data_IF_227526838932
#
_entry.id   IF_227526838932
#
_cell.length_a   1.000
_cell.length_b   1.000
_cell.length_c   1.000
_cell.angle_alpha   90.00
_cell.angle_beta   90.00
_cell.angle_gamma   90.00
#
_symmetry.space_group_name_H-M   'P 1'
#
loop_
_entity.id
_entity.type
_entity.pdbx_description
1 polymer ?
#
# COMPACT_ATOMS: atom_id res chain seq x y z
N UNK A 1 -2.39 -5.45 -18.24
CA UNK A 1 -1.24 -4.92 -18.29
C UNK A 1 -1.72 -3.96 -17.10
N UNK A 2 -1.52 -4.25 -15.95
CA UNK A 2 -1.74 -3.11 -14.64
C UNK A 2 -1.07 -1.83 -15.03
N UNK A 3 -2.23 -0.88 -13.96
CA UNK A 3 -1.84 0.65 -14.38
C UNK A 3 -1.49 0.67 -12.51
N UNK A 4 -0.74 1.27 -12.35
CA UNK A 4 -0.44 1.37 -10.99
C UNK A 4 -0.13 2.94 -10.53
N UNK A 5 -0.62 3.38 -9.42
CA UNK A 5 -0.04 4.91 -9.17
C UNK A 5 0.20 4.59 -8.03
N UNK A 6 1.99 5.01 -8.34
CA UNK A 6 2.51 5.32 -6.78
C UNK A 6 2.77 6.67 -6.14
N UNK A 7 2.03 6.73 -5.10
CA UNK A 7 2.39 8.60 -4.54
C UNK A 7 3.15 8.16 -3.13
N UNK A 8 4.66 9.35 -3.01
CA UNK A 8 5.47 9.21 -2.86
C UNK A 8 6.53 10.05 -3.18
N UNK A 9 6.96 10.69 -1.46
CA UNK A 9 7.74 11.81 -2.19
C UNK A 9 9.37 11.80 -2.37
N UNK A 10 9.89 10.51 -2.04
CA UNK A 10 10.67 9.61 -2.00
C UNK A 10 11.12 8.64 -3.78
N UNK A 11 11.93 9.53 -4.28
CA UNK A 11 11.99 9.24 -5.45
C UNK A 11 12.97 7.26 -5.59
N UNK A 12 13.57 7.22 -4.02
CA UNK A 12 13.80 5.81 -4.21
C UNK A 12 12.77 5.17 -4.12
N UNK A 13 12.00 5.29 -3.15
CA UNK A 13 10.51 4.14 -3.65
C UNK A 13 9.96 3.84 -4.93
N UNK A 14 9.87 5.40 -5.23
CA UNK A 14 9.06 5.03 -6.38
C UNK A 14 10.14 4.27 -8.05
N UNK A 15 11.22 4.20 -7.61
CA UNK A 15 12.43 3.27 -8.21
C UNK A 15 11.77 1.82 -7.88
N UNK A 16 11.95 1.85 -6.68
CA UNK A 16 12.15 0.30 -6.28
C UNK A 16 10.32 -0.60 -6.41
N UNK A 17 9.57 0.69 -6.42
CA UNK A 17 8.24 0.26 -6.84
C UNK A 17 8.37 -0.35 -8.40
N UNK A 18 8.78 0.41 -9.04
CA UNK A 18 8.81 0.51 -10.86
C UNK A 18 9.89 -1.07 -11.07
N UNK A 19 10.91 -0.78 -10.23
CA UNK A 19 11.30 -2.23 -10.84
C UNK A 19 10.72 -3.65 -10.23
N UNK A 20 9.88 -3.45 -9.31
CA UNK A 20 8.75 -4.44 -9.61
C UNK A 20 8.05 -4.82 -10.58
N UNK A 21 7.42 -3.95 -10.80
CA UNK A 21 6.26 -3.62 -11.94
C UNK A 21 7.09 -3.28 -13.61
N UNK A 22 8.07 -3.98 -13.59
CA UNK A 22 9.14 -3.34 -14.98
C UNK A 22 8.59 -4.59 -16.14
N UNK A 23 7.24 -5.28 -16.07
CA UNK A 23 6.51 -5.59 -17.24
C UNK A 23 6.36 -4.97 -18.20
N UNK A 24 6.72 -5.29 -19.53
CA UNK A 24 6.48 -4.49 -20.81
C UNK A 24 5.28 -4.03 -21.14
N UNK A 25 4.29 -3.91 -20.27
CA UNK A 25 2.91 -3.86 -20.59
C UNK A 25 2.78 -2.80 -18.88
N UNK A 26 3.22 -2.92 -18.37
CA UNK A 26 3.11 -2.44 -17.03
C UNK A 26 3.49 -0.87 -16.81
N UNK A 27 1.69 -0.29 -16.40
CA UNK A 27 2.59 1.36 -16.51
C UNK A 27 2.47 1.56 -14.87
N UNK A 28 3.38 2.72 -14.16
CA UNK A 28 3.22 3.35 -13.55
C UNK A 28 3.74 5.03 -13.56
N UNK A 29 2.33 5.30 -12.73
CA UNK A 29 2.33 6.66 -12.37
C UNK A 29 3.36 7.34 -11.48
N UNK A 30 3.75 8.12 -11.07
CA UNK A 30 4.14 8.31 -10.08
C UNK A 30 3.47 9.73 -9.52
N UNK A 31 2.79 9.91 -8.36
CA UNK A 31 2.52 11.52 -7.71
C UNK A 31 3.46 12.04 -6.71
N UNK A 32 3.48 13.00 -5.74
CA UNK A 32 4.06 13.31 -4.68
C UNK A 32 3.57 14.19 -3.76
N UNK A 33 2.25 13.98 -3.98
CA UNK A 33 1.92 14.61 -2.83
C UNK A 33 0.21 13.99 -2.88
N UNK A 34 -0.12 13.54 -1.75
CA UNK A 34 -1.55 12.37 -1.07
C UNK A 34 -3.06 13.35 -2.26
N UNK A 35 -2.82 15.07 -1.76
CA UNK A 35 -3.96 15.05 -2.46
C UNK A 35 -4.21 15.34 -4.61
N UNK A 36 -3.03 14.56 -4.56
CA UNK A 36 -2.44 14.42 -6.10
C UNK A 36 -3.33 13.03 -6.44
N UNK A 37 -3.54 12.15 -5.75
CA UNK A 37 -3.92 10.90 -5.54
C UNK A 37 -5.35 10.64 -6.60
N UNK A 38 -6.31 11.99 -5.79
CA UNK A 38 -7.43 11.83 -5.73
C UNK A 38 -7.88 11.97 -7.76
N UNK A 39 -7.39 12.95 -7.94
CA UNK A 39 -7.19 13.90 -9.82
C UNK A 39 -6.43 12.32 -10.72
N UNK A 40 -5.30 11.74 -10.22
CA UNK A 40 -4.63 11.13 -11.04
C UNK A 40 -5.71 9.63 -11.12
N UNK A 41 -6.56 8.97 -9.70
CA UNK A 41 -7.53 8.13 -10.06
C UNK A 41 -8.54 9.06 -11.08
N UNK A 42 -9.10 9.41 -10.85
CA UNK A 42 -10.24 10.27 -11.81
C UNK A 42 -9.84 10.36 -13.51
N UNK A 43 -8.91 10.46 -13.39
CA UNK A 43 -7.59 10.91 -14.78
C UNK A 43 -7.76 9.56 -15.56
N UNK A 44 -7.66 8.50 -14.89
CA UNK A 44 -7.77 7.22 -15.25
C UNK A 44 -7.46 6.06 -13.95
N UNK A 45 -8.70 5.49 -14.10
CA UNK A 45 -8.67 3.87 -13.19
C UNK A 45 -7.23 3.82 -12.87
N UNK A 46 -6.99 3.14 -12.04
CA UNK A 46 -6.13 2.31 -11.79
C UNK A 46 -6.06 1.35 -11.53
N UNK A 47 -5.49 0.03 -11.76
CA UNK A 47 -5.77 -1.21 -11.11
C UNK A 47 -5.24 -1.38 -9.46
N UNK A 48 -3.75 -0.55 -9.30
CA UNK A 48 -3.97 -0.86 -7.97
C UNK A 48 -3.04 0.91 -7.54
N UNK A 49 -3.14 1.42 -6.42
CA UNK A 49 -3.02 2.43 -5.20
C UNK A 49 -1.59 2.16 -4.64
N UNK A 50 -0.80 2.56 -4.51
CA UNK A 50 0.52 2.23 -3.79
C UNK A 50 0.53 3.48 -3.02
N UNK A 51 0.60 3.08 -1.81
CA UNK A 51 0.85 4.86 -0.71
C UNK A 51 1.52 4.38 0.36
N UNK A 52 2.42 5.84 0.06
CA UNK A 52 3.68 5.21 0.91
C UNK A 52 3.48 6.69 2.33
N UNK A 53 3.53 6.02 3.45
CA UNK A 53 2.90 6.57 4.29
C UNK A 53 3.16 7.67 4.83
N UNK A 54 4.49 8.12 4.49
CA UNK A 54 5.50 9.39 4.62
C UNK A 54 4.73 10.44 3.47
N UNK A 55 4.53 10.24 2.89
CA UNK A 55 3.78 11.10 2.03
C UNK A 55 3.55 12.54 2.36
N UNK A 56 3.80 13.73 1.89
CA UNK A 56 3.75 15.04 2.46
C UNK A 56 2.46 15.25 2.04
N UNK A 57 2.02 16.59 2.56
CA UNK A 57 0.79 17.18 2.36
C UNK A 57 -0.39 16.52 2.87
N UNK A 58 -1.80 16.00 2.28
CA UNK A 58 -2.36 15.02 2.26
C UNK A 58 -1.78 13.55 2.73
N UNK A 59 -2.35 13.20 3.86
CA UNK A 59 -1.40 11.72 4.34
C UNK A 59 -1.91 10.99 3.58
N UNK A 60 -1.07 9.85 3.61
CA UNK A 60 -1.35 8.39 3.37
C UNK A 60 -3.05 8.01 3.73
N UNK A 61 -2.57 7.91 4.96
CA UNK A 61 -4.49 7.49 5.55
C UNK A 61 -5.39 8.20 5.07
N UNK A 62 -5.49 9.55 5.12
CA UNK A 62 -6.05 10.55 4.41
C UNK A 62 -6.89 10.31 3.22
N UNK A 63 -5.96 9.96 2.43
CA UNK A 63 -5.89 10.01 0.86
C UNK A 63 -6.62 8.48 0.56
N UNK A 64 -6.33 7.61 1.29
CA UNK A 64 -7.05 6.16 1.34
C UNK A 64 -8.65 6.48 1.93
N UNK A 65 -9.01 7.18 2.95
CA UNK A 65 -10.25 7.55 3.07
C UNK A 65 -11.18 8.64 2.42
N UNK A 66 -10.25 8.77 1.62
CA UNK A 66 -10.93 9.71 0.68
C UNK A 66 -11.72 9.05 -0.10
N UNK A 67 -10.61 8.19 -1.16
CA UNK A 67 -11.04 7.32 -1.95
C UNK A 67 -12.09 6.35 -1.80
N UNK A 68 -11.77 5.72 -0.52
CA UNK A 68 -13.17 4.78 0.43
C UNK A 68 -14.61 5.43 0.50
N UNK A 69 -14.48 6.76 0.60
CA UNK A 69 -15.63 7.58 1.08
C UNK A 69 -16.19 7.92 -0.45
N UNK A 70 -15.42 8.41 -1.87
CA UNK A 70 -16.22 8.71 -3.05
C UNK A 70 -16.37 7.23 -3.50
N UNK A 71 -16.03 5.64 -3.00
CA UNK A 71 -16.58 4.54 -3.82
C UNK A 71 -17.57 4.55 -2.74
N UNK A 72 -17.68 4.79 -1.49
CA UNK A 72 -19.05 4.21 -0.84
C UNK A 72 -20.61 5.84 -1.22
N UNK A 73 -20.08 6.32 -1.79
CA UNK A 73 -20.74 7.63 -2.41
C UNK A 73 -21.43 7.08 -3.77
N UNK A 74 -20.95 6.06 -4.51
CA UNK A 74 -21.12 5.73 -5.63
C UNK A 74 -20.58 6.88 -6.96
N UNK A 75 -19.30 7.68 -6.53
CA UNK A 75 -18.40 8.45 -7.42
C UNK A 75 -17.40 7.48 -7.95
N UNK A 76 -17.15 6.46 -7.11
CA UNK A 76 -15.76 5.95 -7.91
C UNK A 76 -16.00 4.60 -7.89
N UNK A 77 -14.88 3.21 -8.59
CA UNK A 77 -15.49 1.88 -8.53
C UNK A 77 -14.09 2.00 -7.27
N UNK A 78 -14.41 0.38 -6.68
CA UNK A 78 -13.38 0.24 -6.16
C UNK A 78 -11.90 0.13 -6.07
N UNK A 79 -10.81 0.73 -5.92
CA UNK A 79 -9.72 0.99 -5.83
C UNK A 79 -9.18 0.40 -5.08
N UNK A 80 -8.03 -0.98 -4.82
CA UNK A 80 -7.56 -1.28 -4.49
C UNK A 80 -6.21 -0.73 -3.73
N UNK A 81 -5.74 -0.68 -2.68
CA UNK A 81 -5.04 0.11 -1.99
C UNK A 81 -3.88 -0.63 -1.11
N UNK A 82 -2.64 -0.24 -1.32
CA UNK A 82 -1.06 -0.86 -0.72
C UNK A 82 -0.77 -0.07 -0.35
N UNK A 83 -0.66 -0.17 1.38
CA UNK A 83 0.05 0.85 1.93
C UNK A 83 1.52 0.55 2.09
N UNK A 84 2.47 1.47 2.47
CA UNK A 84 4.10 1.41 2.52
C UNK A 84 4.07 1.91 4.03
N UNK A 85 4.50 1.04 4.88
CA UNK A 85 4.39 1.72 6.01
C UNK A 85 5.78 1.74 6.69
N UNK A 86 6.13 2.40 7.47
CA UNK A 86 7.71 2.98 8.26
C UNK A 86 7.75 1.29 9.45
N UNK A 87 6.97 1.13 9.82
CA UNK A 87 7.01 0.13 11.12
C UNK A 87 5.68 -0.90 11.32
N UNK A 88 5.90 -2.12 12.38
CA UNK A 88 5.14 -2.77 12.46
C UNK A 88 3.32 -1.79 13.48
N UNK A 89 4.07 -1.11 13.89
CA UNK A 89 3.10 -0.30 14.60
C UNK A 89 1.87 0.38 14.15
N UNK A 90 2.50 0.68 12.66
CA UNK A 90 1.62 1.56 12.32
C UNK A 90 0.62 0.41 11.19
N UNK A 91 0.32 -0.59 11.33
CA UNK A 91 -0.32 -1.57 10.91
C UNK A 91 -1.80 -0.83 11.23
N UNK A 92 -1.91 -0.64 12.00
CA UNK A 92 -3.39 -0.19 12.57
C UNK A 92 -3.86 0.77 11.96
N UNK A 93 -3.05 1.78 11.60
CA UNK A 93 -3.75 2.96 10.39
C UNK A 93 -4.17 2.64 9.27
N UNK A 94 -2.98 1.32 8.63
CA UNK A 94 -3.40 0.60 7.55
C UNK A 94 -4.99 -0.13 7.80
N UNK A 95 -4.96 -0.94 8.39
CA UNK A 95 -6.61 -1.39 8.90
C UNK A 95 -7.63 -0.36 8.87
N UNK A 96 -7.43 0.86 9.73
CA UNK A 96 -8.23 2.22 9.79
C UNK A 96 -8.88 2.95 8.57
N UNK A 97 -8.01 2.73 7.67
CA UNK A 97 -8.44 3.39 6.45
C UNK A 97 -8.80 2.56 5.72
N UNK A 98 -9.02 1.00 5.81
CA UNK A 98 -9.59 -0.04 5.51
C UNK A 98 -8.77 -0.03 3.71
N UNK A 99 -7.00 -0.37 3.77
CA UNK A 99 -6.51 -0.64 2.55
C UNK A 99 -6.75 -1.95 2.71
N UNK A 100 -6.37 -2.62 1.68
CA UNK A 100 -6.37 -4.28 0.72
C UNK A 100 -5.31 -4.56 1.09
N UNK A 101 -3.97 -3.75 1.84
CA UNK A 101 -2.97 -4.58 2.15
C UNK A 101 -1.61 -3.78 2.70
N UNK A 102 -0.43 -4.06 2.85
CA UNK A 102 0.34 -3.14 3.67
C UNK A 102 1.84 -4.07 3.32
N UNK A 103 3.14 -3.36 3.29
CA UNK A 103 4.19 -3.98 3.18
C UNK A 103 5.17 -2.69 3.98
N UNK A 104 5.93 -3.38 5.34
CA UNK A 104 6.89 -2.72 6.21
C UNK A 104 7.72 -2.48 5.46
N UNK A 105 8.21 -1.18 5.85
CA UNK A 105 9.78 -0.86 5.34
C UNK A 105 10.93 -1.48 5.37
N UNK A 106 12.08 -1.99 5.16
CA UNK A 106 12.52 -1.50 4.19
C UNK A 106 11.78 -2.57 3.23
N UNK A 107 11.73 -1.82 1.95
CA UNK A 107 11.48 -3.06 0.95
C UNK A 107 12.18 -3.44 0.18
N UNK A 108 11.27 -5.16 0.31
CA UNK A 108 12.20 -6.24 -0.07
C UNK A 108 11.14 -6.30 -1.35
N UNK A 109 12.39 -6.87 -2.51
CA UNK A 109 11.21 -6.69 -3.53
C UNK A 109 10.47 -8.26 -3.86
N UNK A 110 11.07 -9.22 -3.31
CA UNK A 110 10.23 -10.53 -3.36
C UNK A 110 8.82 -10.00 -2.70
N UNK A 111 8.77 -9.71 -1.03
CA UNK A 111 7.35 -9.55 -0.38
C UNK A 111 6.75 -8.34 -1.23
N UNK A 112 7.41 -6.74 -2.24
CA UNK A 112 6.51 -6.31 -2.43
C UNK A 112 5.55 -7.03 -3.70
N UNK A 113 6.81 -7.64 -4.60
CA UNK A 113 5.93 -8.38 -5.60
C UNK A 113 5.23 -9.47 -5.25
N UNK A 114 4.81 -10.01 -4.00
CA UNK A 114 3.97 -10.63 -3.44
C UNK A 114 2.16 -9.97 -3.38
N UNK A 115 2.89 -8.79 -2.30
CA UNK A 115 1.87 -8.18 -2.37
C UNK A 115 1.32 -7.17 -3.49
N UNK A 116 2.01 -7.36 -4.41
CA UNK A 116 1.24 -6.30 -5.51
C UNK A 116 0.34 -7.46 -6.19
N UNK A 117 0.49 -8.71 -6.79
CA UNK A 117 0.32 -9.60 -7.03
C UNK A 117 -0.78 -10.11 -6.64
N UNK A 118 -0.89 -9.88 -4.92
CA UNK A 118 -1.97 -10.79 -4.75
C UNK A 118 -3.63 -9.58 -4.59
N UNK A 119 -2.65 -8.35 -4.61
CA UNK A 119 -3.90 -7.23 -4.25
C UNK A 119 -4.32 -7.40 -5.51
N UNK A 120 -3.60 -7.29 -7.12
CA UNK A 120 -4.26 -7.19 -8.25
C UNK A 120 -4.86 -8.10 -8.65
N UNK A 121 -4.78 -9.50 -7.72
CA UNK A 121 -5.19 -10.62 -8.17
C UNK A 121 -7.25 -10.45 -7.56
N UNK A 122 -7.11 -9.31 -6.94
CA UNK A 122 -8.61 -9.21 -5.87
C UNK A 122 -8.47 -9.80 -4.66
N UNK A 123 -7.02 -9.99 -3.74
CA UNK A 123 -6.96 -10.14 -2.81
C UNK A 123 -6.62 -9.46 -1.79
N UNK A 124 -5.97 -10.11 -0.95
CA UNK A 124 -5.41 -8.98 0.30
C UNK A 124 -4.28 -9.77 0.20
N UNK A 125 -2.75 -8.65 1.10
CA UNK A 125 -1.87 -8.66 1.61
C UNK A 125 -1.67 -8.24 2.58
N UNK A 126 -1.03 -9.06 4.06
CA UNK A 126 -0.86 -8.41 5.28
C UNK A 126 0.68 -9.10 5.45
N UNK A 127 1.08 -8.01 6.06
CA UNK A 127 3.04 -8.47 5.63
C UNK A 127 3.17 -8.28 6.86
N UNK A 128 3.61 -9.59 7.81
CA UNK A 128 4.09 -9.78 8.94
C UNK A 128 5.49 -10.41 9.29
N UNK A 129 6.06 -9.45 8.13
CA UNK A 129 7.88 -9.98 8.62
C UNK A 129 8.03 -9.36 9.93
N UNK A 130 8.05 -8.68 10.29
CA UNK A 130 8.39 -7.54 11.69
C UNK A 130 7.53 -8.09 12.79
N UNK A 131 6.76 -9.28 12.85
CA UNK A 131 6.07 -9.42 14.22
C UNK A 131 7.33 -10.33 15.05
N UNK A 132 7.03 -10.02 16.09
CA UNK A 132 8.05 -10.59 17.13
C UNK A 132 8.21 -11.60 16.98
N UNK A 133 9.37 -12.55 16.97
CA UNK A 133 9.52 -13.94 16.69
C UNK A 133 9.06 -14.84 18.53
N UNK A 134 9.28 -13.60 19.23
CA UNK A 134 8.97 -14.26 20.63
C UNK A 134 7.83 -15.01 20.89
N UNK A 135 7.03 -14.08 20.38
CA UNK A 135 5.45 -14.19 20.70
C UNK A 135 4.90 -15.83 20.52
N UNK A 136 5.36 -16.71 19.44
CA UNK A 136 5.31 -18.28 19.69
C UNK A 136 6.19 -18.97 20.11
N UNK A 137 7.56 -18.28 19.66
CA UNK A 137 8.54 -18.91 20.73
C UNK A 137 8.88 -19.34 21.80
N UNK A 138 8.32 -18.35 22.84
CA UNK A 138 8.67 -18.38 23.96
C UNK A 138 7.67 -18.27 24.76
N UNK A 139 7.49 -18.68 24.26
CA UNK A 139 6.97 -18.79 24.73
C UNK A 139 6.65 -19.14 25.22
N UNK A 140 6.48 -19.14 25.18
CA UNK A 140 6.54 -19.43 24.94
C UNK A 140 5.85 -18.94 25.53
N UNK A 141 6.06 -18.96 25.86
CA UNK A 141 5.85 -18.07 26.23
C UNK A 141 4.83 -17.35 26.19
N UNK A 142 4.46 -17.55 26.41
CA UNK A 142 4.23 -16.76 25.88
C UNK A 142 3.58 -16.35 25.71
N UNK A 143 3.21 -16.46 25.58
CA UNK A 143 2.06 -15.95 25.04
C UNK A 143 1.57 -15.01 24.47
N UNK A 144 1.49 -14.91 23.71
CA UNK A 144 1.23 -14.53 23.63
C UNK A 144 1.32 -13.30 23.04
N UNK A 145 1.73 -13.15 23.15
CA UNK A 145 1.56 -11.91 22.94
C UNK A 145 1.40 -11.56 22.08
N UNK A 146 1.19 -11.26 21.16
CA UNK A 146 1.19 -10.92 20.33
C UNK A 146 1.13 -10.82 20.30
#
# INVERSE_FOLDING_TARGET
>A
MPDVIVASDAPWIVADVSAVLSGPDDVVRAVTAGEDVRAAVQERLPDLVILDLQIGNMGAMATCMDLRLEESGGRLEHVPVLFLLDRRADVFLARRAEADGWVIKPLDPIRLRRATRAILGGGRYEDESYRPATVAGLAGAGPGHD
#
